data_IF_116385377159
#
_entry.id   IF_116385377159
#
_cell.length_a   1.000
_cell.length_b   1.000
_cell.length_c   1.000
_cell.angle_alpha   90.00
_cell.angle_beta   90.00
_cell.angle_gamma   90.00
#
_symmetry.space_group_name_H-M   'P 1'
#
loop_
_entity.id
_entity.type
_entity.pdbx_description
1 polymer ?
#
# COMPACT_ATOMS: atom_id res chain seq x y z
N UNK A 1 -77.92 14.89 -44.80
CA UNK A 1 -77.11 14.25 -45.69
C UNK A 1 -75.85 15.06 -46.21
N UNK A 2 -74.77 14.87 -45.58
CA UNK A 2 -73.40 15.04 -46.11
C UNK A 2 -72.71 14.48 -44.66
N UNK A 3 -71.57 13.36 -44.21
CA UNK A 3 -71.04 12.54 -43.63
C UNK A 3 -69.86 13.70 -42.90
N UNK A 4 -69.54 13.53 -41.81
CA UNK A 4 -68.25 14.15 -40.98
C UNK A 4 -66.75 13.09 -41.74
N UNK A 5 -65.37 14.77 -42.17
CA UNK A 5 -63.97 14.12 -42.36
C UNK A 5 -63.94 13.67 -41.53
N UNK A 6 -62.78 12.44 -41.96
CA UNK A 6 -61.88 12.00 -40.73
C UNK A 6 -61.12 12.32 -39.96
N UNK A 7 -61.42 11.66 -38.84
CA UNK A 7 -60.65 12.38 -37.65
C UNK A 7 -59.34 11.33 -37.59
N UNK A 8 -58.14 12.09 -37.40
CA UNK A 8 -56.56 11.12 -37.39
C UNK A 8 -56.37 11.01 -35.44
N UNK A 9 -56.48 9.68 -36.08
CA UNK A 9 -55.77 8.80 -35.17
C UNK A 9 -54.97 8.64 -34.95
N UNK A 10 -53.68 9.22 -34.03
CA UNK A 10 -52.67 9.64 -33.20
C UNK A 10 -52.09 8.23 -32.68
N UNK A 11 -51.63 7.06 -32.84
CA UNK A 11 -51.34 6.10 -32.08
C UNK A 11 -50.15 6.47 -31.46
N UNK A 12 -49.98 6.47 -30.18
CA UNK A 12 -49.17 6.47 -28.98
C UNK A 12 -48.45 5.22 -28.90
N UNK A 13 -47.17 4.87 -29.36
CA UNK A 13 -46.62 3.85 -28.89
C UNK A 13 -45.93 4.12 -27.98
N UNK A 14 -46.03 3.69 -26.67
CA UNK A 14 -45.40 3.23 -25.40
C UNK A 14 -44.41 2.53 -25.58
N UNK A 15 -42.85 3.14 -26.06
CA UNK A 15 -41.65 2.25 -26.25
C UNK A 15 -41.61 1.88 -24.93
N UNK A 16 -41.98 0.50 -24.31
CA UNK A 16 -40.84 -0.49 -23.13
C UNK A 16 -39.35 -0.22 -23.67
N UNK A 17 -38.71 0.72 -22.71
CA UNK A 17 -37.38 0.20 -23.19
C UNK A 17 -36.91 -1.34 -21.90
N UNK A 18 -37.47 -2.52 -22.90
CA UNK A 18 -36.70 -3.12 -22.25
C UNK A 18 -35.09 -3.20 -21.71
N UNK A 19 -34.81 -2.70 -20.65
CA UNK A 19 -33.43 -2.78 -19.84
C UNK A 19 -32.99 -4.27 -20.07
N UNK A 20 -32.84 -4.74 -20.70
CA UNK A 20 -32.00 -6.09 -20.79
C UNK A 20 -30.66 -6.17 -19.85
N UNK A 21 -31.26 -6.34 -18.85
CA UNK A 21 -29.99 -6.59 -17.69
C UNK A 21 -29.24 -7.45 -17.68
N UNK A 22 -27.91 -7.53 -18.42
CA UNK A 22 -27.11 -8.28 -18.77
C UNK A 22 -27.29 -9.34 -17.12
N UNK A 23 -27.37 -10.83 -18.11
CA UNK A 23 -27.40 -11.90 -16.03
C UNK A 23 -26.29 -11.58 -16.21
N UNK A 24 -26.37 -11.90 -15.03
CA UNK A 24 -25.34 -11.74 -13.55
C UNK A 24 -24.30 -12.80 -14.04
N UNK A 25 -23.18 -12.37 -14.14
CA UNK A 25 -21.90 -12.87 -14.64
C UNK A 25 -21.79 -14.22 -13.38
N UNK A 26 -21.96 -15.20 -13.50
CA UNK A 26 -21.31 -16.24 -12.64
C UNK A 26 -20.06 -16.04 -12.22
N UNK A 27 -19.61 -15.75 -10.93
CA UNK A 27 -18.12 -15.68 -10.76
C UNK A 27 -17.89 -17.20 -10.63
N UNK A 28 -16.84 -17.04 -11.54
CA UNK A 28 -16.03 -17.75 -12.04
C UNK A 28 -15.13 -17.91 -11.20
N UNK A 29 -14.95 -19.39 -10.46
CA UNK A 29 -14.31 -19.72 -9.40
C UNK A 29 -12.86 -19.83 -10.01
N UNK A 30 -11.59 -19.39 -9.41
CA UNK A 30 -10.25 -19.15 -9.73
C UNK A 30 -9.93 -20.66 -10.31
N UNK A 31 -8.70 -20.83 -11.38
CA UNK A 31 -8.22 -22.14 -11.32
C UNK A 31 -7.19 -22.30 -10.25
N UNK A 32 -6.57 -21.51 -9.74
CA UNK A 32 -5.72 -21.54 -8.65
C UNK A 32 -6.03 -21.89 -7.36
N UNK A 33 -7.66 -21.22 -6.80
CA UNK A 33 -8.14 -21.04 -5.79
C UNK A 33 -9.25 -22.26 -5.67
N UNK A 34 -10.13 -22.49 -6.54
CA UNK A 34 -11.02 -23.41 -6.75
C UNK A 34 -12.59 -22.57 -5.68
N UNK A 35 -13.36 -23.47 -5.61
CA UNK A 35 -14.82 -23.01 -4.73
C UNK A 35 -14.13 -23.02 -3.33
N UNK A 36 -14.51 -22.00 -2.76
CA UNK A 36 -13.48 -21.53 -0.94
C UNK A 36 -11.91 -22.67 -0.80
N UNK A 37 -11.49 -22.63 -1.59
CA UNK A 37 -9.59 -23.28 -1.53
C UNK A 37 -9.81 -24.18 -1.68
N UNK A 38 -10.36 -25.26 -2.35
CA UNK A 38 -10.66 -26.30 -2.21
C UNK A 38 -9.40 -27.21 -3.55
N UNK A 39 -9.26 -25.93 -4.52
CA UNK A 39 -7.59 -26.35 -5.19
C UNK A 39 -6.28 -25.86 -4.79
N UNK A 40 -6.46 -25.03 -3.33
CA UNK A 40 -4.64 -24.72 -3.11
C UNK A 40 -4.16 -25.15 -2.40
N UNK A 41 -3.16 -25.11 -3.03
CA UNK A 41 -1.98 -26.39 -1.88
C UNK A 41 -0.79 -25.63 -1.79
N UNK A 42 -0.13 -25.91 -0.39
CA UNK A 42 1.17 -24.97 0.27
C UNK A 42 2.30 -25.03 -1.03
N UNK A 43 2.15 -25.99 -2.06
CA UNK A 43 3.33 -26.05 -3.02
C UNK A 43 2.98 -25.35 -4.22
N UNK A 44 1.90 -24.91 -4.36
CA UNK A 44 1.18 -24.25 -5.62
C UNK A 44 1.29 -22.74 -5.72
N UNK A 45 0.83 -22.04 -6.77
CA UNK A 45 1.14 -20.49 -7.22
C UNK A 45 0.76 -19.70 -6.39
N UNK A 46 -0.33 -20.12 -5.27
CA UNK A 46 -0.80 -18.94 -4.66
C UNK A 46 0.01 -19.31 -2.98
N UNK A 47 -0.12 -18.07 -2.66
CA UNK A 47 0.82 -18.41 -1.02
C UNK A 47 -0.01 -18.55 -0.08
N UNK A 48 0.37 -19.35 1.09
CA UNK A 48 -0.34 -19.13 2.30
C UNK A 48 -0.67 -17.86 2.79
N UNK A 49 -1.82 -17.33 2.52
CA UNK A 49 -2.51 -15.45 2.95
C UNK A 49 -3.00 -15.91 3.99
N UNK A 50 -3.40 -16.91 4.64
CA UNK A 50 -4.33 -16.99 6.37
C UNK A 50 -3.80 -16.15 7.29
N UNK A 51 -2.33 -15.76 7.28
CA UNK A 51 -1.54 -14.45 8.13
C UNK A 51 -1.58 -13.29 7.15
N UNK A 52 -2.90 -12.88 6.68
CA UNK A 52 -3.11 -11.59 6.20
C UNK A 52 -3.36 -10.60 7.57
N UNK A 53 -2.84 -9.55 7.51
CA UNK A 53 -3.17 -8.88 8.10
C UNK A 53 -3.15 -8.41 9.83
N UNK A 54 -3.93 -7.32 10.60
CA UNK A 54 -3.07 -7.29 11.96
C UNK A 54 -3.45 -8.54 12.93
N UNK A 55 -2.01 -8.78 13.60
CA UNK A 55 -1.30 -9.96 14.20
C UNK A 55 -1.50 -11.05 13.51
N UNK A 56 -1.01 -11.03 11.95
CA UNK A 56 -1.35 -12.05 11.41
C UNK A 56 -2.88 -12.63 11.04
N UNK A 57 -3.97 -11.97 10.82
CA UNK A 57 -5.16 -12.15 10.78
C UNK A 57 -5.24 -12.57 11.92
N UNK A 58 -5.36 -12.70 13.49
CA UNK A 58 -5.45 -13.76 14.71
C UNK A 58 -6.42 -13.07 15.55
N UNK A 59 -5.85 -11.66 15.30
CA UNK A 59 -6.63 -10.44 16.25
C UNK A 59 -7.41 -9.42 15.76
N UNK A 60 -8.49 -9.30 16.37
CA UNK A 60 -9.73 -7.73 16.11
C UNK A 60 -8.33 -6.97 16.35
N UNK A 61 -8.82 -5.61 15.44
CA UNK A 61 -8.23 -4.70 15.49
C UNK A 61 -8.65 -3.58 16.55
N UNK A 62 -7.86 -3.20 17.91
CA UNK A 62 -7.89 -2.71 18.66
C UNK A 62 -9.11 -1.19 19.42
N UNK A 63 -9.17 -1.15 20.00
CA UNK A 63 -9.92 -0.19 20.16
C UNK A 63 -9.70 0.37 21.50
N UNK A 64 -8.87 0.96 21.48
CA UNK A 64 -8.27 1.70 22.90
C UNK A 64 -8.67 3.16 23.42
N UNK A 65 -9.54 3.38 24.45
CA UNK A 65 -9.74 4.77 25.04
C UNK A 65 -8.81 5.63 24.58
N UNK A 66 -9.60 7.13 24.41
CA UNK A 66 -9.27 7.95 23.90
C UNK A 66 -8.46 8.94 25.43
N UNK A 67 -7.08 9.17 25.16
CA UNK A 67 -6.13 9.50 26.06
C UNK A 67 -5.99 11.12 25.92
N UNK A 68 -6.27 11.48 24.81
CA UNK A 68 -6.26 13.50 24.64
C UNK A 68 -6.65 14.16 23.11
N UNK A 69 -7.60 15.13 23.64
CA UNK A 69 -7.87 15.79 22.80
C UNK A 69 -6.43 16.64 21.61
N UNK A 70 -6.48 16.54 20.71
CA UNK A 70 -5.69 17.46 19.55
C UNK A 70 -5.92 18.97 20.12
N UNK A 71 -7.34 19.06 20.50
CA UNK A 71 -7.47 20.51 21.15
C UNK A 71 -6.87 21.39 22.57
N UNK A 72 -6.59 20.09 23.29
CA UNK A 72 -5.67 20.60 24.34
C UNK A 72 -4.52 21.28 24.33
N UNK A 73 -4.04 20.93 23.07
CA UNK A 73 -2.19 21.88 21.95
C UNK A 73 -2.87 22.89 21.64
N UNK A 74 -4.30 23.33 21.30
CA UNK A 74 -4.21 24.30 20.88
C UNK A 74 -3.91 25.58 21.62
N UNK A 75 -3.55 26.37 21.29
CA UNK A 75 -3.00 27.96 21.86
C UNK A 75 -3.48 29.44 20.86
N UNK A 76 -3.69 29.95 21.08
CA UNK A 76 -3.85 31.59 20.41
C UNK A 76 -2.99 31.48 19.35
N UNK A 77 -4.01 32.00 18.30
CA UNK A 77 -3.61 32.27 17.24
C UNK A 77 -2.63 30.93 16.58
N UNK A 78 -2.16 29.90 16.63
CA UNK A 78 -2.01 28.84 16.56
C UNK A 78 -2.89 28.22 14.99
N UNK A 79 -2.67 27.91 14.18
CA UNK A 79 -2.57 27.40 12.99
C UNK A 79 -3.38 25.62 13.12
N UNK A 80 -3.90 25.07 12.81
CA UNK A 80 -4.39 23.68 12.80
C UNK A 80 -2.94 22.61 12.67
N UNK A 81 -2.93 23.02 11.55
CA UNK A 81 -1.69 22.14 11.30
C UNK A 81 -0.54 21.80 12.40
N UNK A 82 -0.37 23.29 13.23
CA UNK A 82 0.57 23.23 14.40
C UNK A 82 0.14 22.97 15.62
N UNK A 83 -1.28 22.83 16.25
CA UNK A 83 -2.08 22.39 16.71
C UNK A 83 -1.54 21.05 17.09
N UNK A 84 -2.38 20.20 15.90
CA UNK A 84 -2.19 18.48 14.91
C UNK A 84 -0.46 18.13 15.26
N UNK A 85 0.33 18.92 14.99
CA UNK A 85 1.54 18.80 14.66
C UNK A 85 2.26 18.30 16.41
N UNK A 86 2.02 19.61 17.29
CA UNK A 86 2.14 19.45 18.70
C UNK A 86 1.55 18.43 19.20
N UNK A 87 0.19 18.21 19.28
CA UNK A 87 -0.42 16.93 19.84
C UNK A 87 0.58 15.50 19.62
N UNK A 88 0.95 15.47 18.07
CA UNK A 88 1.29 14.20 17.53
C UNK A 88 2.90 14.55 17.73
N UNK A 89 3.38 15.35 18.37
CA UNK A 89 5.30 15.31 18.83
C UNK A 89 5.00 14.78 20.54
N UNK A 90 3.85 15.30 21.05
CA UNK A 90 3.69 14.90 22.46
C UNK A 90 3.13 13.45 22.52
N UNK A 91 2.77 13.00 21.79
CA UNK A 91 2.43 11.39 21.63
C UNK A 91 3.22 10.62 21.42
N UNK A 92 4.14 11.41 20.06
CA UNK A 92 5.46 10.09 19.92
C UNK A 92 6.50 9.98 20.61
N UNK A 93 6.32 10.57 22.02
CA UNK A 93 7.28 11.16 23.25
C UNK A 93 6.81 9.83 24.67
N UNK A 94 5.31 9.57 24.33
CA UNK A 94 4.68 8.73 24.96
C UNK A 94 5.86 7.61 25.63
N UNK A 95 5.62 7.01 26.30
CA UNK A 95 6.43 4.95 26.83
C UNK A 95 5.54 4.22 26.13
N UNK A 96 5.52 3.45 24.95
CA UNK A 96 4.77 2.37 24.95
C UNK A 96 4.64 1.02 25.97
N UNK A 97 4.83 1.33 27.05
CA UNK A 97 4.73 0.51 28.00
C UNK A 97 3.98 0.95 28.51
N UNK A 98 3.44 1.76 28.60
CA UNK A 98 2.17 2.52 29.83
C UNK A 98 0.92 2.26 29.05
N UNK A 99 0.74 1.58 27.77
CA UNK A 99 -0.97 1.24 26.81
C UNK A 99 -0.66 2.17 25.97
N UNK A 100 -1.67 2.42 25.21
CA UNK A 100 -2.33 3.05 23.89
C UNK A 100 -2.18 4.83 24.31
N UNK A 101 -1.32 5.23 23.53
CA UNK A 101 -1.39 6.90 23.43
C UNK A 101 -2.44 7.37 21.81
N UNK A 102 -3.97 7.54 22.67
CA UNK A 102 -4.85 7.28 21.43
C UNK A 102 -5.44 9.01 21.36
N UNK A 103 -4.98 9.89 20.12
CA UNK A 103 -5.02 11.42 20.10
C UNK A 103 -6.53 11.16 19.18
N UNK A 104 -7.65 12.58 20.25
CA UNK A 104 -8.63 12.54 19.41
C UNK A 104 -8.59 13.65 18.52
N UNK A 105 -9.18 13.54 17.52
CA UNK A 105 -9.43 15.10 17.03
C UNK A 105 -11.00 15.29 16.54
N UNK A 106 -11.42 15.73 17.18
CA UNK A 106 -13.00 16.10 16.95
C UNK A 106 -13.53 16.36 16.16
N UNK A 107 -14.87 16.18 15.68
CA UNK A 107 -15.49 16.63 14.43
C UNK A 107 -15.24 18.09 14.61
N UNK A 108 -15.18 18.13 13.45
CA UNK A 108 -14.81 19.79 12.69
C UNK A 108 -13.83 20.08 11.21
N UNK A 109 -13.94 20.85 10.56
CA UNK A 109 -12.91 20.82 9.58
C UNK A 109 -11.45 21.29 9.96
N UNK A 110 -10.23 21.06 9.85
CA UNK A 110 -8.58 21.55 10.45
C UNK A 110 -8.16 21.95 8.67
N UNK A 111 -7.39 22.64 9.28
CA UNK A 111 -6.81 23.09 7.77
C UNK A 111 -5.27 22.05 8.35
N UNK A 112 -4.57 21.07 7.14
CA UNK A 112 -3.61 20.41 7.22
C UNK A 112 -2.99 20.90 6.16
N UNK A 113 -1.62 21.53 5.90
CA UNK A 113 -0.69 21.85 5.38
C UNK A 113 0.59 21.21 5.41
N UNK A 114 0.77 20.52 6.00
CA UNK A 114 1.78 19.70 6.61
C UNK A 114 1.80 18.07 6.67
N UNK A 115 2.85 17.27 6.41
CA UNK A 115 2.97 15.75 6.90
C UNK A 115 2.32 15.31 8.83
N UNK A 116 1.76 14.74 9.21
CA UNK A 116 1.50 14.48 10.25
C UNK A 116 1.94 12.84 10.45
N UNK A 117 3.36 12.39 11.40
CA UNK A 117 4.04 11.17 11.40
C UNK A 117 4.12 10.68 12.69
N UNK A 118 3.39 9.90 12.62
CA UNK A 118 3.83 8.62 13.89
C UNK A 118 4.92 8.08 13.58
N UNK A 119 5.24 7.56 14.99
CA UNK A 119 6.74 7.54 14.80
C UNK A 119 7.41 6.58 15.78
N UNK A 120 6.36 6.72 16.52
CA UNK A 120 5.99 5.62 18.03
C UNK A 120 5.02 4.66 18.03
N UNK A 121 5.91 3.53 18.66
CA UNK A 121 4.65 2.37 18.51
C UNK A 121 3.50 2.82 19.39
N UNK A 122 1.91 1.50 19.23
CA UNK A 122 1.19 2.59 20.23
C UNK A 122 0.44 3.72 20.42
N UNK A 123 0.60 4.65 19.08
CA UNK A 123 0.19 5.67 18.70
C UNK A 123 -1.37 5.79 18.15
N UNK A 124 -2.44 6.33 18.48
CA UNK A 124 -3.63 6.54 16.95
C UNK A 124 -3.92 7.54 17.07
N UNK A 125 -3.83 8.02 15.60
CA UNK A 125 -4.63 9.20 15.62
C UNK A 125 -6.20 8.59 14.94
N UNK A 126 -7.10 9.47 15.41
CA UNK A 126 -8.41 9.06 15.93
C UNK A 126 -9.48 10.38 15.66
N UNK A 127 -10.28 10.03 14.25
CA UNK A 127 -11.74 11.16 13.82
C UNK A 127 -12.77 10.53 14.64
N UNK A 128 -14.01 10.86 14.53
CA UNK A 128 -14.81 10.77 15.15
C UNK A 128 -16.02 9.58 14.30
N UNK A 129 -15.24 10.01 13.00
CA UNK A 129 -15.34 9.24 11.47
C UNK A 129 -15.46 10.27 9.83
N UNK A 130 -15.49 9.93 8.84
CA UNK A 130 -15.79 10.24 7.80
C UNK A 130 -16.83 10.89 7.67
N UNK A 131 -17.04 12.17 7.11
CA UNK A 131 -17.86 13.23 7.36
C UNK A 131 -17.72 13.91 8.49
N UNK A 132 -17.32 13.54 9.40
CA UNK A 132 -17.39 14.73 11.03
C UNK A 132 -15.93 15.23 11.23
N UNK A 133 -14.99 14.34 10.80
CA UNK A 133 -13.58 15.01 10.95
C UNK A 133 -13.00 15.05 9.93
N UNK A 134 -12.69 16.33 9.49
CA UNK A 134 -12.32 16.23 7.98
C UNK A 134 -10.67 17.31 8.23
N UNK A 135 -10.14 16.41 7.39
CA UNK A 135 -8.54 17.28 6.76
C UNK A 135 -8.59 17.90 5.81
N UNK A 136 -8.79 19.41 5.93
CA UNK A 136 -8.70 20.11 4.75
C UNK A 136 -7.39 20.97 4.11
N UNK A 137 -7.01 19.84 2.95
CA UNK A 137 -5.71 19.83 2.51
C UNK A 137 -5.32 20.79 1.51
N UNK A 138 -5.04 21.98 1.53
CA UNK A 138 -4.87 23.30 0.29
C UNK A 138 -3.95 22.83 -0.52
N UNK A 139 -3.10 21.98 -0.25
CA UNK A 139 -1.29 22.43 -1.05
C UNK A 139 -0.63 21.01 -0.64
N UNK A 140 -0.43 20.61 -2.14
CA UNK A 140 0.02 19.30 -2.24
C UNK A 140 1.47 18.76 -1.51
N UNK A 141 1.63 17.64 -1.71
CA UNK A 141 3.33 17.38 -1.24
C UNK A 141 4.01 18.45 -1.68
N UNK A 142 3.91 18.43 -3.06
CA UNK A 142 5.09 19.08 -4.00
C UNK A 142 5.10 20.53 -3.57
N UNK A 143 3.99 21.17 -3.06
CA UNK A 143 4.03 22.76 -2.89
C UNK A 143 4.51 22.73 -1.43
N UNK A 144 4.32 22.23 -0.54
CA UNK A 144 5.46 22.56 0.98
C UNK A 144 6.67 21.30 1.18
N UNK A 145 7.24 20.72 -0.08
CA UNK A 145 8.46 19.90 0.38
C UNK A 145 9.05 20.21 -1.14
N UNK A 146 8.34 20.53 -2.25
CA UNK A 146 9.05 20.94 -3.48
C UNK A 146 9.27 19.70 -4.29
N UNK A 147 9.70 19.55 -5.85
CA UNK A 147 9.74 18.63 -6.05
C UNK A 147 10.73 17.49 -5.50
N UNK A 148 10.23 15.57 -5.25
CA UNK A 148 10.93 14.54 -4.86
C UNK A 148 12.43 14.72 -5.87
N UNK A 149 13.50 14.81 -4.83
CA UNK A 149 15.34 14.40 -4.91
C UNK A 149 15.22 13.29 -6.13
N UNK A 150 14.08 12.46 -5.84
CA UNK A 150 14.73 11.44 -6.74
C UNK A 150 13.67 10.89 -8.37
N UNK A 151 13.01 12.61 -8.83
CA UNK A 151 12.41 13.00 -9.22
C UNK A 151 12.84 12.43 -10.47
N UNK A 152 14.45 12.16 -11.31
CA UNK A 152 14.77 12.20 -12.55
C UNK A 152 14.64 10.70 -12.94
N UNK A 153 14.51 9.83 -11.91
CA UNK A 153 13.87 8.38 -12.06
C UNK A 153 12.67 7.96 -11.87
N UNK A 154 11.83 9.00 -11.83
CA UNK A 154 10.42 8.81 -11.98
C UNK A 154 9.52 8.53 -11.20
N UNK A 155 10.55 8.62 -10.20
CA UNK A 155 10.00 8.10 -8.50
C UNK A 155 8.70 9.09 -7.91
N UNK A 156 7.77 8.19 -7.06
CA UNK A 156 6.26 8.66 -6.98
C UNK A 156 6.51 10.32 -6.51
N UNK A 157 6.26 10.73 -6.86
CA UNK A 157 6.05 12.77 -6.40
C UNK A 157 5.61 12.15 -4.50
N UNK A 158 6.84 12.95 -3.93
CA UNK A 158 6.72 12.98 -2.35
C UNK A 158 6.24 11.93 -1.65
N UNK A 159 6.51 10.65 -1.89
CA UNK A 159 7.42 9.50 -1.07
C UNK A 159 6.36 9.76 0.23
N UNK A 160 5.32 8.94 0.37
CA UNK A 160 4.02 8.80 1.07
C UNK A 160 2.85 9.46 1.44
N UNK A 161 2.28 9.84 2.17
CA UNK A 161 1.08 10.52 2.58
C UNK A 161 1.03 11.52 3.54
N UNK A 162 0.00 12.67 3.75
CA UNK A 162 -0.07 13.39 4.68
C UNK A 162 -0.37 12.61 6.24
N UNK A 163 -0.79 11.91 6.15
CA UNK A 163 -0.90 10.86 7.56
C UNK A 163 -0.10 9.73 7.10
N UNK A 164 1.31 9.91 8.12
CA UNK A 164 2.28 8.57 7.68
C UNK A 164 2.46 7.75 9.30
N UNK A 165 2.62 6.42 9.52
CA UNK A 165 2.96 5.69 10.43
C UNK A 165 4.43 5.09 9.94
N UNK A 166 5.19 5.96 10.34
CA UNK A 166 7.10 5.76 9.99
C UNK A 166 7.54 4.94 11.13
N UNK A 167 7.70 3.74 10.43
CA UNK A 167 8.72 2.54 11.22
C UNK A 167 10.63 2.86 10.64
N UNK A 168 11.19 1.86 11.31
CA UNK A 168 12.66 2.14 10.77
C UNK A 168 12.71 0.53 9.50
N UNK A 169 12.70 0.82 8.46
CA UNK A 169 13.17 -0.04 7.30
C UNK A 169 14.69 -0.43 7.89
N UNK A 170 14.82 -1.67 8.36
CA UNK A 170 16.57 -2.23 8.21
C UNK A 170 16.46 -3.58 8.43
N UNK A 171 17.56 -4.48 7.91
CA UNK A 171 17.66 -6.04 8.24
C UNK A 171 18.35 -6.45 9.06
N UNK A 172 17.54 -6.79 10.10
CA UNK A 172 18.36 -7.55 11.71
C UNK A 172 19.51 -8.23 11.10
N UNK A 173 19.71 -8.56 12.63
CA UNK A 173 20.84 -9.29 12.42
C UNK A 173 20.85 -10.78 12.37
N UNK A 174 21.51 -11.73 11.59
CA UNK A 174 21.72 -12.63 10.84
C UNK A 174 21.81 -13.85 12.06
N UNK A 175 20.57 -14.82 12.33
CA UNK A 175 20.51 -15.67 13.43
C UNK A 175 21.27 -16.85 13.11
N UNK A 176 20.60 -17.61 11.65
CA UNK A 176 21.01 -18.49 11.12
C UNK A 176 21.09 -18.52 9.74
N UNK A 177 21.78 -19.35 8.86
CA UNK A 177 22.02 -19.56 6.87
C UNK A 177 21.40 -20.39 6.82
N UNK A 178 20.54 -20.88 5.89
CA UNK A 178 19.70 -22.03 5.59
C UNK A 178 20.80 -22.96 4.58
N UNK A 179 21.00 -24.08 4.83
CA UNK A 179 22.31 -24.94 4.36
C UNK A 179 21.58 -26.29 3.64
N UNK A 180 19.97 -26.49 3.86
CA UNK A 180 19.57 -27.64 3.11
C UNK A 180 18.86 -27.40 1.89
N UNK A 181 18.78 -28.14 0.96
CA UNK A 181 17.09 -27.65 -0.03
C UNK A 181 16.30 -28.15 0.52
N UNK A 182 15.17 -27.08 0.24
CA UNK A 182 13.83 -27.39 0.81
C UNK A 182 12.56 -26.61 -0.22
N UNK A 183 11.67 -27.47 -0.35
CA UNK A 183 10.84 -27.12 -1.65
C UNK A 183 9.89 -26.01 -1.06
N UNK A 184 9.18 -25.61 -2.27
CA UNK A 184 8.33 -24.82 -1.96
C UNK A 184 7.07 -25.18 -1.28
N UNK A 185 6.38 -25.02 -0.27
CA UNK A 185 5.21 -25.53 0.80
C UNK A 185 5.89 -26.37 1.83
N UNK A 186 7.27 -26.82 1.88
CA UNK A 186 8.00 -26.81 3.36
C UNK A 186 7.66 -26.21 4.36
N UNK A 187 7.95 -26.60 5.34
CA UNK A 187 7.52 -25.76 6.74
C UNK A 187 8.86 -26.28 7.53
N UNK A 188 10.05 -27.33 6.94
CA UNK A 188 11.00 -27.29 7.86
C UNK A 188 12.43 -27.03 6.96
N UNK A 189 13.23 -26.41 7.82
CA UNK A 189 14.47 -26.55 7.05
C UNK A 189 15.72 -26.49 7.72
N UNK A 190 16.81 -27.03 7.11
CA UNK A 190 18.08 -27.34 7.67
C UNK A 190 18.57 -25.94 7.91
N UNK A 191 19.26 -25.39 8.86
CA UNK A 191 20.49 -24.29 9.20
C UNK A 191 21.16 -24.60 9.51
N UNK A 192 22.76 -23.61 9.25
CA UNK A 192 24.00 -23.86 9.70
C UNK A 192 24.40 -24.21 11.07
N UNK A 193 23.37 -23.47 11.92
CA UNK A 193 23.37 -23.52 13.70
C UNK A 193 21.67 -22.94 13.85
N UNK A 194 21.37 -23.64 14.77
CA UNK A 194 20.10 -23.06 15.58
C UNK A 194 20.37 -22.67 16.87
N UNK A 195 21.94 -22.46 17.45
CA UNK A 195 22.13 -21.57 18.41
C UNK A 195 21.46 -20.51 18.48
N UNK A 196 21.33 -19.43 17.64
CA UNK A 196 20.76 -17.64 17.50
C UNK A 196 19.55 -17.77 17.46
N UNK A 197 18.71 -19.11 17.39
CA UNK A 197 17.22 -19.40 16.56
C UNK A 197 16.41 -19.70 18.37
N UNK A 198 15.12 -19.61 18.75
CA UNK A 198 14.56 -19.97 19.90
C UNK A 198 13.21 -20.07 19.08
N UNK A 199 12.67 -20.63 20.09
CA UNK A 199 10.76 -21.12 19.54
C UNK A 199 10.05 -20.40 20.42
N UNK A 200 9.08 -20.11 19.73
CA UNK A 200 7.43 -18.91 19.53
C UNK A 200 8.66 -17.69 19.12
N UNK A 201 9.92 -17.50 18.87
CA UNK A 201 10.11 -15.99 18.69
C UNK A 201 9.76 -15.67 16.65
N UNK A 202 9.98 -14.80 15.95
CA UNK A 202 9.48 -14.46 14.79
C UNK A 202 11.23 -13.94 14.38
N UNK A 203 11.23 -14.58 13.32
CA UNK A 203 12.57 -14.43 12.39
C UNK A 203 12.22 -13.58 11.09
N UNK A 204 12.92 -12.95 9.90
CA UNK A 204 12.63 -12.60 8.65
C UNK A 204 13.69 -13.46 7.82
N UNK A 205 13.22 -14.21 7.17
CA UNK A 205 13.70 -14.91 6.12
C UNK A 205 13.89 -14.18 4.79
N UNK A 206 14.80 -13.77 5.03
CA UNK A 206 15.86 -12.79 3.24
C UNK A 206 16.00 -14.02 2.31
N UNK A 207 15.25 -13.67 1.08
CA UNK A 207 16.02 -14.62 -0.23
C UNK A 207 16.94 -13.36 -0.83
N UNK A 208 18.24 -14.14 -1.10
CA UNK A 208 19.15 -13.19 -1.76
C UNK A 208 19.20 -14.45 -3.67
N UNK A 209 19.10 -13.67 -3.98
CA UNK A 209 19.48 -14.29 -5.25
C UNK A 209 20.75 -14.75 -5.90
N UNK A 210 20.85 -15.10 -6.65
CA UNK A 210 22.04 -15.99 -7.12
C UNK A 210 22.25 -16.16 -8.65
N UNK A 211 22.85 -15.12 -9.31
CA UNK A 211 23.18 -15.05 -10.84
C UNK A 211 21.80 -14.47 -11.52
N UNK A 212 20.99 -14.19 -10.79
CA UNK A 212 19.96 -13.86 -11.35
C UNK A 212 18.58 -14.71 -11.36
N UNK A 213 18.99 -16.39 -10.93
CA UNK A 213 18.07 -17.20 -10.93
C UNK A 213 17.20 -17.25 -10.08
N UNK A 214 17.11 -16.94 -9.01
CA UNK A 214 15.83 -16.53 -8.06
C UNK A 214 14.94 -15.76 -9.01
N UNK A 215 15.30 -14.49 -8.80
CA UNK A 215 14.53 -13.54 -10.02
C UNK A 215 13.34 -13.99 -11.05
N UNK A 216 14.17 -14.77 -11.79
CA UNK A 216 13.67 -15.37 -12.69
C UNK A 216 12.60 -16.34 -12.48
N UNK A 217 12.97 -17.59 -11.43
CA UNK A 217 11.97 -17.70 -10.83
C UNK A 217 10.19 -16.72 -10.06
N UNK A 218 10.67 -15.98 -9.63
CA UNK A 218 9.66 -15.13 -9.21
C UNK A 218 8.47 -13.99 -9.98
N UNK A 219 9.64 -14.31 -11.42
CA UNK A 219 9.02 -14.32 -12.61
C UNK A 219 8.19 -14.72 -13.70
N UNK A 220 7.99 -15.96 -12.68
CA UNK A 220 7.56 -17.31 -13.25
C UNK A 220 7.87 -18.02 -14.55
N UNK A 221 9.33 -17.58 -14.38
CA UNK A 221 10.30 -18.36 -16.20
C UNK A 221 10.24 -17.40 -17.51
N UNK A 222 8.95 -16.04 -17.34
CA UNK A 222 8.67 -15.66 -18.31
C UNK A 222 9.46 -14.40 -18.63
N UNK A 223 10.70 -14.22 -18.24
CA UNK A 223 11.23 -13.01 -18.37
C UNK A 223 12.80 -13.24 -17.91
N UNK A 224 13.70 -12.95 -18.40
CA UNK A 224 15.00 -12.41 -17.87
C UNK A 224 15.19 -11.56 -16.84
N UNK A 225 15.79 -11.69 -15.70
CA UNK A 225 15.89 -10.96 -14.52
C UNK A 225 16.33 -9.74 -14.90
N UNK A 226 16.23 -8.22 -14.40
CA UNK A 226 16.91 -6.92 -15.09
C UNK A 226 18.68 -7.33 -14.32
N UNK A 227 19.69 -6.94 -15.31
CA UNK A 227 20.56 -6.97 -14.59
C UNK A 227 21.34 -6.28 -13.13
N UNK A 228 20.78 -5.22 -12.84
CA UNK A 228 20.94 -4.60 -11.29
C UNK A 228 20.21 -5.07 -10.23
N UNK A 229 19.11 -6.25 -10.08
CA UNK A 229 19.00 -7.28 -9.45
C UNK A 229 19.70 -8.21 -9.46
N UNK A 230 20.74 -9.12 -10.02
CA UNK A 230 21.23 -9.93 -9.95
C UNK A 230 22.15 -9.65 -8.56
N UNK A 231 21.98 -10.85 -7.56
CA UNK A 231 22.65 -10.77 -6.56
C UNK A 231 22.08 -10.18 -5.37
N UNK A 232 21.10 -9.29 -5.69
CA UNK A 232 20.04 -8.51 -4.68
C UNK A 232 18.79 -9.52 -3.95
N UNK A 233 18.90 -8.82 -2.31
CA UNK A 233 17.92 -9.52 -1.48
C UNK A 233 16.47 -9.16 -2.51
N UNK A 234 15.23 -10.41 -2.68
CA UNK A 234 14.65 -9.82 -3.72
C UNK A 234 13.30 -10.11 -2.65
N UNK A 235 13.20 -11.06 -1.58
CA UNK A 235 12.03 -11.23 -1.11
C UNK A 235 12.55 -11.34 0.50
N UNK A 236 11.57 -10.75 1.20
CA UNK A 236 11.84 -10.88 2.98
C UNK A 236 10.04 -11.70 3.37
N UNK A 237 10.51 -12.73 4.37
CA UNK A 237 9.12 -13.59 4.68
C UNK A 237 9.10 -13.37 6.26
N UNK A 238 8.09 -13.23 6.75
CA UNK A 238 8.44 -13.39 8.56
C UNK A 238 7.92 -14.60 9.06
N UNK A 239 8.21 -14.82 9.27
CA UNK A 239 7.71 -16.84 10.22
C UNK A 239 8.06 -16.84 11.71
N UNK A 240 7.49 -17.55 12.74
CA UNK A 240 7.67 -17.85 13.58
C UNK A 240 8.24 -19.15 13.89
N UNK A 241 9.15 -19.45 14.50
CA UNK A 241 9.67 -20.64 15.03
C UNK A 241 8.97 -21.56 16.17
N UNK A 242 8.43 -22.87 15.62
CA UNK A 242 7.65 -23.18 16.18
C UNK A 242 8.32 -24.32 16.81
N UNK A 243 9.32 -25.51 16.03
CA UNK A 243 9.83 -26.05 16.61
C UNK A 243 11.39 -26.62 16.24
N UNK A 244 12.59 -26.68 16.92
CA UNK A 244 13.93 -26.80 16.69
C UNK A 244 14.36 -28.40 17.36
N UNK A 245 14.93 -29.08 16.33
CA UNK A 245 15.64 -30.69 16.48
C UNK A 245 16.77 -30.39 16.08
N UNK A 246 18.37 -30.48 16.96
CA UNK A 246 19.27 -29.82 16.46
C UNK A 246 19.68 -28.76 15.20
N UNK A 247 19.80 -28.99 14.15
CA UNK A 247 19.96 -27.88 12.82
C UNK A 247 18.42 -27.84 12.40
N UNK A 248 17.51 -28.97 12.47
CA UNK A 248 16.09 -28.68 11.69
C UNK A 248 15.13 -28.13 12.07
N UNK A 249 14.89 -26.97 11.91
CA UNK A 249 13.82 -26.00 12.16
C UNK A 249 12.53 -26.03 11.52
N UNK A 250 11.41 -26.25 12.29
CA UNK A 250 10.24 -26.11 11.85
C UNK A 250 9.60 -24.68 11.98
N UNK A 251 8.66 -24.00 10.88
CA UNK A 251 7.97 -23.00 10.64
C UNK A 251 6.42 -22.90 10.87
N UNK A 252 6.61 -21.42 10.86
CA UNK A 252 5.22 -21.42 11.44
C UNK A 252 3.85 -22.09 10.10
N UNK A 253 4.40 -21.74 9.16
CA UNK A 253 3.97 -21.37 7.84
C UNK A 253 4.79 -21.69 6.41
N UNK A 254 4.03 -22.26 5.43
CA UNK A 254 4.91 -22.80 4.65
C UNK A 254 6.07 -21.78 3.77
N UNK A 255 6.91 -22.37 3.12
CA UNK A 255 8.04 -21.67 2.32
C UNK A 255 6.93 -21.36 1.17
N UNK A 256 7.22 -19.81 0.70
CA UNK A 256 6.41 -19.64 -0.24
C UNK A 256 7.68 -19.53 -1.77
N UNK A 257 8.64 -19.66 -1.67
CA UNK A 257 9.95 -20.21 -2.76
C UNK A 257 10.81 -21.08 -1.93
N UNK A 258 11.37 -21.97 -2.85
CA UNK A 258 12.17 -22.97 -2.65
C UNK A 258 13.51 -22.47 -2.50
N UNK A 259 14.47 -22.99 -1.54
CA UNK A 259 15.54 -22.93 -0.93
C UNK A 259 16.38 -23.96 -1.89
N UNK A 260 17.73 -23.26 -2.12
CA UNK A 260 17.78 -24.23 -3.14
C UNK A 260 19.69 -23.71 -3.84
N UNK A 261 20.51 -24.64 -3.84
CA UNK A 261 21.93 -24.34 -3.62
C UNK A 261 22.39 -23.44 -5.43
N UNK A 262 22.75 -22.33 -5.32
CA UNK A 262 22.91 -21.71 -6.91
C UNK A 262 21.75 -20.90 -6.86
N UNK A 263 20.83 -21.13 -6.56
CA UNK A 263 19.24 -20.57 -6.65
C UNK A 263 19.03 -19.24 -5.70
N UNK A 264 18.98 -19.93 -4.52
CA UNK A 264 19.43 -18.55 -3.73
C UNK A 264 19.76 -18.65 -2.43
N UNK A 265 20.14 -17.52 -1.80
CA UNK A 265 20.79 -17.73 -0.37
C UNK A 265 19.67 -17.27 1.06
N UNK A 266 19.42 -18.36 1.67
CA UNK A 266 18.63 -18.12 2.52
C UNK A 266 19.04 -17.58 4.07
N UNK A 267 19.10 -16.63 4.54
CA UNK A 267 19.18 -16.35 5.80
C UNK A 267 17.73 -15.76 6.72
N UNK A 268 18.19 -15.92 8.03
CA UNK A 268 17.06 -16.02 9.11
C UNK A 268 17.38 -14.40 9.70
N UNK A 269 16.90 -13.50 9.89
CA UNK A 269 16.95 -12.63 10.44
C UNK A 269 16.42 -12.02 11.73
N UNK A 270 16.56 -11.41 13.13
CA UNK A 270 15.64 -10.95 13.76
C UNK A 270 15.52 -9.83 13.35
N UNK A 271 13.81 -9.91 13.78
CA UNK A 271 13.32 -8.77 12.97
C UNK A 271 13.83 -7.40 14.06
N UNK A 272 14.39 -6.31 13.32
CA UNK A 272 14.51 -5.47 13.67
C UNK A 272 13.59 -4.04 14.01
N UNK A 273 13.97 -3.80 15.14
CA UNK A 273 12.72 -3.01 16.14
C UNK A 273 12.25 -1.76 15.24
N UNK A 274 10.82 -1.28 15.14
CA UNK A 274 10.07 -1.02 14.41
C UNK A 274 8.59 -0.41 15.15
N UNK A 275 8.11 0.70 14.36
CA UNK A 275 6.48 1.14 15.33
C UNK A 275 5.73 0.07 14.76
N UNK A 276 5.17 -0.20 15.97
CA UNK A 276 4.16 -1.39 15.98
C UNK A 276 2.56 -1.03 17.00
N UNK A 277 1.82 -1.46 16.21
CA UNK A 277 0.38 -1.64 17.30
C UNK A 277 0.13 0.32 17.45
N UNK A 278 0.00 0.75 16.06
CA UNK A 278 -0.13 2.09 15.63
C UNK A 278 -1.43 2.44 14.51
N UNK A 279 -2.14 3.00 14.89
CA UNK A 279 -3.37 3.77 14.03
C UNK A 279 -3.61 5.05 13.57
N UNK A 280 -4.21 5.05 12.03
CA UNK A 280 -4.89 5.85 11.63
C UNK A 280 -6.29 5.70 11.29
N UNK A 281 -7.27 6.39 11.80
CA UNK A 281 -8.77 5.78 11.61
C UNK A 281 -10.03 7.21 12.12
N UNK A 282 -11.00 6.98 11.23
CA UNK A 282 -12.53 7.78 11.50
C UNK A 282 -12.47 9.00 10.58
N UNK A 283 -11.88 9.24 9.68
CA UNK A 283 -11.73 10.98 9.18
C UNK A 283 -11.83 10.87 8.05
N UNK A 284 -12.01 11.95 7.42
CA UNK A 284 -11.91 12.14 6.06
C UNK A 284 -10.81 13.15 5.82
N UNK A 285 -9.76 12.80 4.62
CA UNK A 285 -8.87 13.93 3.96
C UNK A 285 -9.08 14.02 2.98
N UNK A 286 -9.50 15.50 2.50
CA UNK A 286 -10.29 16.28 1.59
C UNK A 286 -9.06 17.26 0.80
N UNK A 287 -8.34 16.90 -0.20
CA UNK A 287 -7.62 17.49 -0.81
C UNK A 287 -8.20 17.67 -1.91
N UNK A 288 -7.02 19.53 -2.57
CA UNK A 288 -8.06 20.47 -3.25
C UNK A 288 -7.96 19.73 -4.91
N UNK A 289 -9.01 20.21 -5.79
CA UNK A 289 -9.33 19.56 -6.19
C UNK A 289 -8.39 20.08 -7.78
N UNK A 290 -7.46 19.50 -8.51
CA UNK A 290 -7.07 19.79 -9.34
C UNK A 290 -6.81 18.53 -10.37
N UNK A 291 -6.75 18.43 -12.14
CA UNK A 291 -6.03 17.81 -12.79
C UNK A 291 -5.51 17.09 -12.63
N UNK A 292 -5.27 15.75 -12.84
CA UNK A 292 -4.48 14.47 -12.36
C UNK A 292 -2.90 15.29 -13.66
N UNK A 293 -1.98 15.01 -12.61
CA UNK A 293 -1.36 15.15 -14.32
C UNK A 293 -0.86 14.25 -14.97
N UNK A 294 -1.28 13.01 -14.61
CA UNK A 294 -0.62 11.33 -15.39
C UNK A 294 0.61 11.24 -14.74
N UNK A 295 0.57 9.37 -15.09
CA UNK A 295 1.28 8.71 -14.64
C UNK A 295 2.58 8.41 -14.51
N UNK A 296 3.59 8.58 -13.33
CA UNK A 296 5.15 7.97 -13.66
C UNK A 296 5.99 9.06 -14.41
N UNK A 297 6.42 10.15 -13.31
CA UNK A 297 7.54 10.65 -14.16
C UNK A 297 9.17 10.31 -14.41
N UNK A 298 9.14 9.41 -14.92
CA UNK A 298 10.03 8.68 -15.32
C UNK A 298 10.21 7.87 -16.86
N UNK A 299 10.32 8.08 -17.61
CA UNK A 299 11.74 7.31 -18.74
C UNK A 299 12.31 6.96 -17.68
N UNK A 300 11.97 5.62 -16.99
CA UNK A 300 12.77 4.61 -16.20
C UNK A 300 13.16 3.76 -17.30
N UNK A 301 14.59 3.55 -17.09
CA UNK A 301 15.04 2.91 -18.36
C UNK A 301 15.16 1.45 -17.87
N UNK A 302 13.69 1.08 -18.44
CA UNK A 302 13.10 -0.49 -17.51
C UNK A 302 11.97 -1.01 -18.60
N UNK A 303 12.20 -1.08 -19.99
CA UNK A 303 11.50 -1.33 -20.86
C UNK A 303 11.76 -0.94 -22.58
N UNK A 304 12.88 0.05 -22.57
CA UNK A 304 13.28 0.54 -23.94
C UNK A 304 14.44 -0.87 -24.32
N UNK A 305 13.79 -1.43 -25.40
CA UNK A 305 14.49 -2.11 -26.47
C UNK A 305 16.07 -1.20 -27.02
N UNK A 306 17.61 -1.70 -26.86
CA UNK A 306 18.22 -0.73 -27.59
C UNK A 306 17.58 -0.19 -28.73
N UNK A 307 17.39 1.40 -28.71
CA UNK A 307 16.98 1.78 -30.19
C UNK A 307 16.46 3.41 -30.27
N UNK A 308 16.34 3.97 -29.11
CA UNK A 308 16.15 5.42 -29.15
C UNK A 308 16.63 5.96 -28.42
N UNK A 309 17.35 7.32 -29.05
CA UNK A 309 18.67 7.99 -28.39
C UNK A 309 18.31 8.77 -27.44
N UNK A 310 18.99 8.04 -26.08
CA UNK A 310 18.87 9.58 -25.14
C UNK A 310 18.71 10.81 -25.65
N UNK A 311 17.88 11.35 -25.39
CA UNK A 311 17.50 12.90 -25.01
C UNK A 311 18.50 12.83 -23.48
N UNK A 312 19.14 13.61 -23.78
CA UNK A 312 20.15 14.55 -23.17
C UNK A 312 19.81 14.96 -22.04
N UNK A 313 20.20 15.08 -20.98
CA UNK A 313 20.11 15.72 -19.33
C UNK A 313 19.39 17.19 -19.38
N UNK A 314 18.42 17.34 -19.15
CA UNK A 314 17.70 18.80 -19.30
C UNK A 314 17.61 19.30 -17.68
N UNK A 315 18.34 20.13 -16.92
CA UNK A 315 18.38 20.36 -15.46
C UNK A 315 16.75 20.60 -15.25
N UNK A 316 16.32 20.40 -13.89
CA UNK A 316 15.03 19.87 -13.43
C UNK A 316 14.25 21.51 -12.96
N UNK A 317 14.50 22.40 -13.63
CA UNK A 317 14.10 23.98 -13.45
C UNK A 317 13.28 24.48 -14.03
N UNK A 318 12.64 24.10 -15.06
CA UNK A 318 11.72 24.37 -16.77
C UNK A 318 11.07 23.29 -16.82
N UNK A 319 9.51 23.68 -15.85
CA UNK A 319 8.17 23.29 -16.42
C UNK A 319 8.18 23.65 -18.07
N UNK A 320 7.79 21.85 -18.58
CA UNK A 320 7.77 22.54 -19.76
C UNK A 320 6.17 22.96 -20.23
N UNK A 321 6.15 24.22 -20.93
CA UNK A 321 5.49 24.41 -21.19
C UNK A 321 3.81 23.49 -21.60
N UNK A 322 2.74 23.67 -20.68
CA UNK A 322 1.91 22.79 -21.63
C UNK A 322 1.36 21.50 -21.07
N UNK A 323 2.75 20.65 -20.03
CA UNK A 323 2.52 19.59 -19.52
C UNK A 323 2.87 19.75 -18.31
N UNK A 324 1.70 18.46 -17.65
CA UNK A 324 1.50 18.18 -16.00
C UNK A 324 2.85 17.15 -15.53
N UNK A 325 2.74 17.40 -14.53
CA UNK A 325 3.24 16.84 -13.38
C UNK A 325 2.84 16.49 -12.07
N UNK A 326 2.59 15.12 -11.55
CA UNK A 326 2.42 14.54 -10.67
C UNK A 326 2.88 15.63 -9.40
N UNK A 327 1.71 15.55 -8.11
CA UNK A 327 1.83 16.81 -7.03
C UNK A 327 1.68 15.93 -5.71
N UNK A 328 1.57 14.72 -5.83
CA UNK A 328 1.35 14.18 -4.28
C UNK A 328 0.49 14.34 -3.76
N UNK A 329 -0.56 14.53 -4.06
CA UNK A 329 -2.03 14.44 -3.32
C UNK A 329 -2.26 12.93 -2.91
N UNK A 330 -1.87 12.70 -1.42
CA UNK A 330 -0.95 11.63 -0.98
C UNK A 330 -2.12 11.36 0.55
N UNK A 331 -2.80 10.40 0.36
CA UNK A 331 -3.48 9.82 1.96
C UNK A 331 -2.35 9.33 2.40
N UNK A 332 -2.98 8.31 2.83
CA UNK A 332 -2.24 7.69 4.31
C UNK A 332 -0.91 6.84 3.69
N UNK A 333 -0.03 6.76 4.62
CA UNK A 333 0.91 5.90 4.51
C UNK A 333 1.59 4.78 5.79
N UNK A 334 1.24 3.91 5.06
CA UNK A 334 2.42 2.51 6.27
C UNK A 334 3.30 2.30 5.89
N UNK A 335 4.83 2.82 6.68
CA UNK A 335 5.86 2.59 6.27
C UNK A 335 6.75 2.27 7.00
N UNK A 336 7.41 0.56 6.78
CA UNK A 336 8.49 -0.20 7.67
C UNK A 336 7.71 -0.10 9.15
N UNK A 337 6.17 -0.73 9.00
CA UNK A 337 5.49 -1.05 10.35
C UNK A 337 5.22 -2.70 10.45
N UNK A 338 4.70 -3.00 11.35
CA UNK A 338 4.10 -4.12 12.13
C UNK A 338 2.83 -4.05 13.10
N UNK A 339 2.14 -4.85 12.84
CA UNK A 339 0.86 -4.70 13.27
C UNK A 339 0.08 -3.57 13.61
N UNK A 340 0.25 -2.98 12.62
CA UNK A 340 -0.31 -0.84 12.74
C UNK A 340 -1.71 -1.52 11.48
N UNK A 341 -2.67 0.04 11.72
CA UNK A 341 -3.74 -0.08 10.60
C UNK A 341 -3.95 1.18 10.12
N UNK A 342 -5.16 0.93 9.08
CA UNK A 342 -5.79 1.84 8.76
C UNK A 342 -7.15 1.95 8.58
N UNK A 343 -8.07 2.64 9.32
CA UNK A 343 -9.48 2.12 9.28
C UNK A 343 -10.58 3.38 9.28
N UNK A 344 -11.70 3.26 8.29
CA UNK A 344 -12.87 4.08 8.50
C UNK A 344 -12.01 5.38 7.88
N UNK A 345 -11.35 5.25 6.79
CA UNK A 345 -10.70 6.56 6.31
C UNK A 345 -11.43 7.30 4.66
N UNK A 346 -12.35 7.98 4.64
CA UNK A 346 -12.45 8.81 2.94
C UNK A 346 -11.10 9.55 3.05
N UNK A 347 -11.05 9.45 1.71
CA UNK A 347 -10.14 9.92 1.13
C UNK A 347 -10.81 10.80 -0.71
N UNK A 348 -10.93 12.15 -0.91
CA UNK A 348 -11.59 13.10 -1.63
C UNK A 348 -10.17 13.81 -2.33
N UNK A 349 -10.34 13.24 -3.99
CA UNK A 349 -9.60 14.26 -4.75
C UNK A 349 -8.00 13.50 -4.95
N UNK A 350 -7.53 12.08 -4.19
CA UNK A 350 -5.87 11.82 -4.40
C UNK A 350 -5.51 12.03 -5.81
N UNK A 351 -4.48 11.61 -5.45
CA UNK A 351 -3.28 11.08 -6.18
C UNK A 351 -3.05 9.71 -5.97
N UNK A 352 -2.76 9.39 -4.90
CA UNK A 352 -2.75 8.28 -3.73
C UNK A 352 -3.42 7.97 -2.82
N UNK A 353 -4.05 7.04 -2.73
CA UNK A 353 -5.07 6.21 -1.19
C UNK A 353 -4.30 6.14 -0.17
N UNK A 354 -3.96 4.93 -0.40
CA UNK A 354 -3.23 4.46 0.89
C UNK A 354 -2.07 3.44 -0.06
N UNK A 355 -0.76 3.91 0.64
CA UNK A 355 0.08 3.28 0.47
C UNK A 355 1.15 2.66 1.37
N UNK A 356 1.53 1.34 1.17
CA UNK A 356 2.31 0.60 2.33
C UNK A 356 3.68 0.43 1.41
N UNK A 357 4.26 0.62 2.11
CA UNK A 357 6.21 0.89 1.65
C UNK A 357 6.91 0.08 3.08
N UNK A 358 8.03 -0.39 2.01
CA UNK A 358 9.25 -0.78 3.12
C UNK A 358 9.09 -1.36 4.17
N UNK A 359 9.19 -2.89 4.14
CA UNK A 359 9.19 -3.74 4.97
C UNK A 359 7.89 -3.57 6.35
N UNK A 360 6.54 -3.20 5.87
CA UNK A 360 5.46 -3.42 6.42
C UNK A 360 5.00 -4.61 6.27
N UNK A 361 4.24 -5.33 7.45
CA UNK A 361 4.13 -6.58 7.86
C UNK A 361 3.07 -6.72 8.78
N UNK A 362 2.08 -7.62 8.19
CA UNK A 362 0.94 -8.10 9.17
C UNK A 362 0.33 -7.22 10.23
N UNK A 363 -0.79 -6.33 8.65
CA UNK A 363 -1.00 -4.83 9.05
C UNK A 363 -2.21 -4.73 8.75
N UNK A 364 -3.69 -4.27 8.79
CA UNK A 364 -5.11 -4.47 7.72
C UNK A 364 -5.18 -2.64 7.54
N UNK A 365 -5.46 -2.52 6.38
CA UNK A 365 -6.28 -1.38 5.62
C UNK A 365 -7.79 -2.07 5.38
N UNK A 366 -8.29 -1.13 6.10
CA UNK A 366 -10.11 -1.23 5.86
C UNK A 366 -10.77 -0.36 6.42
N UNK A 367 -12.19 -0.09 5.30
CA UNK A 367 -13.43 0.64 5.64
C UNK A 367 -12.96 2.11 4.77
N UNK A 368 -11.82 1.93 3.36
CA UNK A 368 -11.49 2.85 2.49
C UNK A 368 -12.38 3.45 1.71
N UNK A 369 -12.58 4.48 1.69
CA UNK A 369 -13.64 5.17 0.93
C UNK A 369 -12.85 6.24 -0.20
N UNK A 370 -12.50 6.01 -1.68
CA UNK A 370 -11.74 6.88 -2.03
C UNK A 370 -13.08 7.88 -3.10
N UNK A 371 -13.21 9.57 -3.50
CA UNK A 371 -14.35 9.83 -4.30
C UNK A 371 -13.13 10.95 -4.77
N UNK A 372 -13.90 11.65 -5.75
CA UNK A 372 -13.66 12.74 -6.66
C UNK A 372 -14.68 13.52 -6.66
N UNK A 373 -14.81 14.79 -6.54
CA UNK A 373 -15.51 15.73 -6.56
C UNK A 373 -15.92 15.83 -7.99
N UNK A 374 -15.33 15.89 -8.57
CA UNK A 374 -15.42 16.15 -10.30
C UNK A 374 -14.10 15.31 -10.92
N UNK A 375 -14.24 14.50 -12.11
CA UNK A 375 -13.17 13.93 -12.75
C UNK A 375 -11.85 14.63 -12.79
N UNK A 376 -10.81 14.06 -12.21
CA UNK A 376 -9.71 14.81 -12.52
C UNK A 376 -8.96 14.41 -13.80
N UNK A 377 -9.43 13.25 -14.44
CA UNK A 377 -9.01 12.49 -16.03
C UNK A 377 -9.66 14.38 -16.86
N UNK A 378 -7.70 14.01 -17.70
CA UNK A 378 -7.95 14.97 -19.02
C UNK A 378 -7.04 14.30 -19.90
N UNK A 379 -6.65 15.30 -21.72
CA UNK A 379 -6.19 14.75 -21.77
C UNK A 379 -4.70 16.01 -22.63
N UNK A 380 -4.41 16.60 -21.24
CA UNK A 380 -3.37 16.86 -21.35
C UNK A 380 -2.03 16.54 -21.30
N UNK A 381 -1.06 15.92 -21.86
CA UNK A 381 -0.25 15.25 -21.72
C UNK A 381 0.60 15.28 -20.95
N UNK A 382 1.67 14.48 -19.98
CA UNK A 382 1.85 14.66 -18.81
C UNK A 382 3.85 14.92 -19.85
N UNK A 383 5.07 14.74 -19.13
CA UNK A 383 6.00 15.27 -19.40
C UNK A 383 6.85 14.51 -20.92
N UNK A 384 6.00 13.33 -20.74
CA UNK A 384 6.57 11.95 -21.64
C UNK A 384 5.80 11.93 -22.67
N UNK A 385 4.70 12.83 -23.08
CA UNK A 385 3.40 12.59 -23.95
C UNK A 385 2.27 11.33 -23.77
N UNK A 386 2.14 11.14 -22.33
CA UNK A 386 0.94 10.17 -22.17
C UNK A 386 -0.30 10.92 -21.67
N UNK A 387 -0.94 10.75 -22.22
CA UNK A 387 -2.42 11.32 -21.31
C UNK A 387 -2.66 10.73 -20.20
N UNK A 388 -3.08 11.86 -19.20
CA UNK A 388 -3.46 11.54 -17.99
C UNK A 388 -5.09 11.34 -17.85
N UNK A 389 -5.58 10.33 -18.31
CA UNK A 389 -7.14 9.65 -18.79
C UNK A 389 -7.69 9.09 -17.41
N UNK A 390 -7.28 9.25 -16.00
CA UNK A 390 -7.55 8.91 -15.06
C UNK A 390 -7.32 9.82 -14.06
N UNK A 391 -8.50 9.54 -12.97
CA UNK A 391 -8.72 10.61 -11.76
C UNK A 391 -7.37 10.25 -10.90
N UNK A 392 -6.18 9.52 -10.63
CA UNK A 392 -5.38 9.27 -9.63
C UNK A 392 -4.55 8.38 -10.18
N UNK A 393 -3.73 8.33 -9.42
CA UNK A 393 -2.15 7.14 -9.65
C UNK A 393 -2.98 6.18 -9.02
N UNK A 394 -2.60 5.87 -7.69
CA UNK A 394 -2.78 4.56 -6.99
C UNK A 394 -4.15 5.02 -6.07
N UNK A 395 -4.97 3.40 -6.41
CA UNK A 395 -5.89 4.06 -5.41
C UNK A 395 -5.43 3.12 -3.75
N UNK A 396 -5.12 1.88 -3.94
CA UNK A 396 -4.47 1.35 -2.83
C UNK A 396 -3.10 0.45 -3.18
N UNK A 397 -1.65 0.27 -2.67
CA UNK A 397 -0.52 -0.26 -3.55
C UNK A 397 -0.10 -0.65 -1.90
N UNK A 398 1.05 -2.02 -1.90
CA UNK A 398 2.25 -2.08 -1.31
C UNK A 398 2.79 -2.75 -1.99
N UNK A 399 4.27 -2.30 -1.44
CA UNK A 399 5.41 -2.70 -2.17
C UNK A 399 6.70 -2.62 -1.11
N UNK A 400 7.72 -2.53 -1.18
CA UNK A 400 8.89 -2.66 -0.72
C UNK A 400 9.65 -3.69 0.05
N UNK A 401 9.57 -5.35 -0.08
CA UNK A 401 9.66 -5.93 0.77
C UNK A 401 8.36 -6.41 2.19
N UNK A 402 7.26 -5.72 1.62
CA UNK A 402 6.21 -5.68 2.28
C UNK A 402 5.32 -7.09 2.29
N UNK A 403 5.00 -7.78 3.24
CA UNK A 403 3.95 -9.06 3.37
C UNK A 403 2.92 -8.86 4.51
N UNK A 404 2.14 -10.38 4.42
CA UNK A 404 1.23 -10.64 5.37
C UNK A 404 -0.02 -9.11 5.74
N UNK A 405 0.14 -8.99 4.07
CA UNK A 405 -0.80 -7.11 4.65
C UNK A 405 -2.51 -7.91 4.09
N UNK A 406 -3.46 -6.96 5.12
CA UNK A 406 -5.14 -7.18 4.81
C UNK A 406 -5.32 -5.99 3.91
N UNK A 407 -5.74 -5.69 2.79
CA UNK A 407 -6.66 -4.88 2.01
C UNK A 407 -8.61 -5.32 2.09
N UNK A 408 -9.15 -4.71 2.85
CA UNK A 408 -10.39 -5.52 2.88
C UNK A 408 -11.66 -3.98 3.13
N UNK A 409 -13.02 -4.56 2.49
CA UNK A 409 -13.74 -3.23 2.84
C UNK A 409 -13.66 -1.87 1.94
N UNK A 410 -12.87 -1.87 0.66
CA UNK A 410 -12.61 -0.26 0.25
C UNK A 410 -14.07 -0.44 -1.32
N UNK A 411 -14.04 0.90 -1.36
CA UNK A 411 -14.49 1.48 -2.38
C UNK A 411 -14.37 3.01 -2.86
N UNK A 412 -14.16 2.35 -4.53
CA UNK A 412 -13.56 3.54 -5.27
C UNK A 412 -14.62 4.22 -6.01
N UNK A 413 -14.87 5.84 -6.26
CA UNK A 413 -15.52 6.27 -6.83
C UNK A 413 -14.85 7.11 -7.57
N UNK A 414 -14.20 6.73 -9.05
CA UNK A 414 -13.15 7.13 -9.48
C UNK A 414 -12.12 5.97 -10.70
N UNK A 415 -11.45 6.71 -11.42
CA UNK A 415 -10.60 5.45 -12.11
C UNK A 415 -9.18 5.93 -11.87
N UNK A 416 -8.64 4.84 -11.31
CA UNK A 416 -6.91 5.14 -11.05
C UNK A 416 -6.60 4.45 -11.92
N UNK A 417 -5.00 4.94 -12.29
CA UNK A 417 -3.62 4.27 -13.14
C UNK A 417 -3.81 2.74 -12.72
N UNK A 418 -3.88 2.68 -11.48
CA UNK A 418 -4.01 1.60 -10.86
C UNK A 418 -4.67 1.46 -9.30
N UNK A 419 -5.78 0.21 -9.15
CA UNK A 419 -6.59 0.79 -8.47
C UNK A 419 -6.11 0.30 -7.38
N UNK A 420 -5.71 -1.38 -7.43
CA UNK A 420 -5.17 -2.26 -6.42
C UNK A 420 -3.81 -2.97 -6.45
N UNK A 421 -3.03 -2.98 -6.33
CA UNK A 421 -2.01 -3.45 -6.59
C UNK A 421 -0.35 -3.63 -5.62
N UNK A 422 0.40 -3.95 -6.30
CA UNK A 422 1.77 -4.33 -6.15
C UNK A 422 3.32 -3.43 -6.43
N UNK A 423 3.88 -3.16 -5.82
CA UNK A 423 5.00 -2.77 -6.34
C UNK A 423 6.11 -3.59 -5.70
N UNK A 424 7.25 -3.20 -6.24
CA UNK A 424 9.03 -3.71 -5.79
C UNK A 424 8.90 -4.80 -4.49
N UNK A 425 9.14 -6.04 -5.07
CA UNK A 425 9.20 -6.89 -4.25
C UNK A 425 8.24 -7.56 -3.43
N UNK A 426 6.57 -6.53 -3.62
CA UNK A 426 5.29 -6.75 -2.85
C UNK A 426 4.75 -7.97 -3.45
N UNK A 427 4.01 -8.76 -2.80
CA UNK A 427 3.28 -10.18 -3.50
C UNK A 427 2.42 -9.93 -2.97
N UNK A 428 1.23 -10.16 -3.97
CA UNK A 428 -0.04 -10.36 -4.02
C UNK A 428 -0.86 -11.29 -3.36
N UNK A 429 -1.57 -11.32 -2.32
CA UNK A 429 -2.84 -12.13 -1.80
C UNK A 429 -4.04 -12.02 -1.92
N UNK A 430 -4.71 -13.10 -3.02
CA UNK A 430 -5.85 -12.44 -3.29
C UNK A 430 -7.04 -12.50 -2.17
#
# INVERSE_FOLDING_TARGET
>A
MQGPSPATAAAAATLLALSLLAPPVAAANSKLWGRGGSLWTPAGRLMDFSFAGYHQGNDPLPDPPVTKSVLDFKRRGMSDTAMLQAALSWANKQRPATGYTVLLIPKGTYTLTEKLIIKSSRVVLRGEGPGKTVLNIPKSLTDVYGPDPYSESGGYVNWGGFLTIKGRGSKGRVAAVATGAASRGDVVITVNSARGLKKGQYYDLWFTDVGGRFNSIQLGANMQAPEKYIGKALSRFTVKVLKIRGNKVTLERPLPFPIAAGVNKVALHQPAPTVTESGVEGMTLAMKWELYAGHHLGAYPWGGQAGTPTLAHSPLSEAVPGRLQERGWNGVELMSVRDCWVRDIEIINPDSGVVVNWMASASTVTGIRISYTKTRANSIPNRFNEDARTDGHWGMMYGGYCYDMLFTDFHFVGKFQHDVGTAMAGQFGV
#
